data_IF_609057045396
#
_entry.id   IF_609057045396
#
_cell.length_a   1.000
_cell.length_b   1.000
_cell.length_c   1.000
_cell.angle_alpha   90.00
_cell.angle_beta   90.00
_cell.angle_gamma   90.00
#
_symmetry.space_group_name_H-M   'P 1'
#
loop_
_entity.id
_entity.type
_entity.pdbx_description
1 polymer ?
#
# COMPACT_ATOMS: atom_id res chain seq x y z
N UNK A 1 -49.81 -13.48 -3.33
CA UNK A 1 -48.83 -13.74 -4.52
C UNK A 1 -47.89 -12.82 -4.44
N UNK A 2 -46.19 -13.06 -4.19
CA UNK A 2 -45.87 -12.32 -4.37
C UNK A 2 -44.48 -13.22 -3.49
N UNK A 3 -44.43 -14.43 -4.24
CA UNK A 3 -43.28 -15.49 -3.14
C UNK A 3 -41.82 -15.54 -4.02
N UNK A 4 -41.18 -14.27 -4.92
CA UNK A 4 -40.41 -14.88 -6.37
C UNK A 4 -38.93 -13.99 -6.21
N UNK A 5 -38.71 -13.07 -5.21
CA UNK A 5 -37.89 -11.90 -5.19
C UNK A 5 -36.99 -12.49 -4.36
N UNK A 6 -36.70 -12.93 -3.30
CA UNK A 6 -35.50 -13.21 -2.25
C UNK A 6 -34.70 -14.64 -2.49
N UNK A 7 -34.40 -14.96 -3.43
CA UNK A 7 -33.58 -15.90 -3.44
C UNK A 7 -32.34 -15.25 -4.38
N UNK A 8 -32.22 -14.19 -5.08
CA UNK A 8 -31.26 -13.51 -5.32
C UNK A 8 -30.19 -12.77 -5.20
N UNK A 9 -30.39 -12.37 -3.17
CA UNK A 9 -29.53 -12.08 -2.42
C UNK A 9 -28.81 -12.65 -1.56
N UNK A 10 -28.85 -13.84 -1.60
CA UNK A 10 -28.08 -14.52 -0.99
C UNK A 10 -26.48 -15.33 -1.81
N UNK A 11 -26.70 -14.98 -3.27
CA UNK A 11 -25.38 -15.68 -3.75
C UNK A 11 -23.93 -14.72 -3.46
N UNK A 12 -23.91 -13.72 -3.36
CA UNK A 12 -22.92 -13.12 -3.04
C UNK A 12 -22.20 -12.68 -2.18
N UNK A 13 -22.72 -12.99 -0.78
CA UNK A 13 -21.86 -12.62 0.39
C UNK A 13 -21.44 -13.66 0.81
N UNK A 14 -21.29 -14.83 -0.23
CA UNK A 14 -19.94 -16.19 0.04
C UNK A 14 -18.69 -15.49 -0.62
N UNK A 15 -17.97 -15.15 0.92
CA UNK A 15 -16.84 -15.53 1.00
C UNK A 15 -16.01 -14.48 0.16
N UNK A 16 -14.82 -14.02 0.80
CA UNK A 16 -13.48 -14.09 0.90
C UNK A 16 -13.18 -13.69 2.62
N UNK A 17 -13.19 -14.07 3.14
CA UNK A 17 -13.10 -13.97 4.81
C UNK A 17 -11.83 -15.44 4.69
N UNK A 18 -10.35 -14.74 3.58
CA UNK A 18 -9.70 -15.52 3.85
C UNK A 18 -8.99 -15.16 5.16
N UNK A 19 -9.76 -16.06 6.24
CA UNK A 19 -8.55 -15.86 7.54
C UNK A 19 -7.63 -16.86 7.36
N UNK A 20 -6.57 -15.71 7.32
CA UNK A 20 -4.92 -16.62 7.15
C UNK A 20 -5.43 -17.63 8.83
N UNK A 21 -5.85 -18.36 8.79
CA UNK A 21 -5.70 -19.54 10.10
C UNK A 21 -4.50 -19.71 9.73
N UNK A 22 -3.39 -19.28 10.15
CA UNK A 22 -2.09 -19.91 10.28
C UNK A 22 -2.54 -21.61 11.41
N UNK A 23 -2.75 -22.23 10.56
CA UNK A 23 -2.65 -24.00 11.24
C UNK A 23 -1.61 -24.24 11.09
N UNK A 24 -1.30 -24.41 12.38
CA UNK A 24 0.01 -25.28 12.63
C UNK A 24 -0.35 -26.71 12.77
N UNK A 25 0.18 -27.25 11.01
CA UNK A 25 -0.39 -28.33 10.96
C UNK A 25 1.19 -28.80 10.49
N UNK A 26 2.25 -29.52 11.69
CA UNK A 26 2.68 -30.65 11.19
C UNK A 26 3.71 -30.49 9.99
N UNK A 27 4.61 -29.76 9.63
CA UNK A 27 5.33 -29.68 8.85
C UNK A 27 5.70 -28.12 8.68
N UNK A 28 6.38 -27.01 9.37
CA UNK A 28 6.71 -26.12 9.28
C UNK A 28 7.92 -25.58 8.52
N UNK A 29 7.29 -25.52 7.55
CA UNK A 29 8.02 -24.11 6.84
C UNK A 29 8.25 -22.83 7.74
N UNK A 30 9.11 -22.87 8.20
CA UNK A 30 9.04 -21.49 9.44
C UNK A 30 9.25 -20.28 8.46
N UNK A 31 8.17 -19.72 8.53
CA UNK A 31 8.07 -18.06 8.33
C UNK A 31 8.58 -17.26 8.42
N UNK A 32 9.32 -16.90 7.53
CA UNK A 32 10.57 -15.78 7.49
C UNK A 32 9.42 -14.18 8.08
N UNK A 33 10.19 -13.99 9.39
CA UNK A 33 9.73 -12.66 9.61
C UNK A 33 10.70 -11.83 9.99
N UNK A 34 10.06 -10.60 9.62
CA UNK A 34 11.57 -9.00 9.97
C UNK A 34 10.44 -8.01 10.12
N UNK A 35 11.49 -7.33 11.11
CA UNK A 35 10.77 -6.04 11.87
C UNK A 35 12.07 -5.02 11.28
N UNK A 36 10.98 -4.38 10.35
CA UNK A 36 12.29 -3.04 9.74
C UNK A 36 11.64 -1.67 10.34
N UNK A 37 12.61 -0.73 10.16
CA UNK A 37 12.70 0.55 9.90
C UNK A 37 13.24 1.99 9.76
N UNK A 38 12.80 2.64 9.42
CA UNK A 38 13.88 3.91 9.25
C UNK A 38 13.57 5.37 10.11
N UNK A 39 14.38 5.60 11.10
CA UNK A 39 14.34 6.86 11.49
C UNK A 39 15.13 8.06 10.88
N UNK A 40 14.40 9.27 9.97
CA UNK A 40 14.45 10.20 9.56
C UNK A 40 14.39 11.62 9.89
N UNK A 41 15.66 12.72 10.71
CA UNK A 41 14.78 13.58 10.89
C UNK A 41 15.68 14.63 10.00
N UNK A 42 14.99 15.87 9.38
CA UNK A 42 16.06 16.69 9.18
C UNK A 42 15.66 18.07 10.00
N UNK A 43 16.89 19.36 10.13
CA UNK A 43 16.96 20.19 10.28
C UNK A 43 16.56 21.25 9.31
N UNK A 44 15.29 22.27 9.34
CA UNK A 44 14.99 22.96 8.33
C UNK A 44 15.36 24.67 8.85
N UNK A 45 15.65 25.08 8.40
CA UNK A 45 15.77 26.91 8.19
C UNK A 45 15.08 27.72 7.28
N UNK A 46 13.81 28.37 7.31
CA UNK A 46 12.91 28.64 6.78
C UNK A 46 12.97 30.45 6.95
N UNK A 47 13.39 30.82 5.62
CA UNK A 47 13.14 32.54 6.00
C UNK A 47 12.07 33.00 4.86
N UNK A 48 11.19 33.54 4.52
CA UNK A 48 10.47 34.33 3.91
C UNK A 48 10.50 35.92 4.18
N UNK A 49 10.64 36.24 2.71
CA UNK A 49 10.87 37.60 2.79
C UNK A 49 9.29 38.81 3.66
N UNK A 50 10.28 39.89 4.78
CA UNK A 50 9.52 39.67 5.74
C UNK A 50 8.90 39.10 6.79
N UNK A 51 9.35 37.81 7.03
CA UNK A 51 9.14 37.21 8.14
C UNK A 51 10.43 36.89 9.05
N UNK A 52 10.27 36.52 10.52
CA UNK A 52 11.46 36.12 11.19
C UNK A 52 12.09 34.72 10.34
N UNK A 53 12.94 34.51 10.67
CA UNK A 53 13.72 33.43 10.49
C UNK A 53 13.24 32.19 11.38
N UNK A 54 12.76 31.05 10.98
CA UNK A 54 12.18 30.20 11.73
C UNK A 54 12.82 28.71 11.34
N UNK A 55 13.15 28.00 12.73
CA UNK A 55 13.91 26.68 12.19
C UNK A 55 13.08 25.98 13.20
N UNK A 56 12.76 24.53 12.58
CA UNK A 56 12.59 23.45 12.69
C UNK A 56 13.05 22.52 12.72
N UNK A 57 12.31 21.28 13.25
CA UNK A 57 12.65 19.55 12.99
C UNK A 57 12.08 19.06 12.28
N UNK A 58 11.87 18.54 11.02
CA UNK A 58 11.19 17.79 10.32
C UNK A 58 11.46 16.26 10.43
N UNK A 59 10.05 15.72 9.89
CA UNK A 59 10.22 14.62 9.88
C UNK A 59 10.59 13.91 7.93
N UNK A 60 11.55 13.30 7.79
CA UNK A 60 11.84 12.99 6.33
C UNK A 60 10.93 11.57 6.12
N UNK A 61 9.87 11.03 6.21
CA UNK A 61 9.05 9.67 6.06
C UNK A 61 9.47 8.65 7.45
N UNK A 62 9.69 8.96 8.20
CA UNK A 62 10.39 7.60 9.34
C UNK A 62 9.29 6.52 9.34
N UNK A 63 9.07 5.59 9.32
CA UNK A 63 8.42 4.62 9.59
C UNK A 63 9.13 2.97 10.00
N UNK A 64 8.32 2.46 10.62
CA UNK A 64 8.70 0.80 11.03
C UNK A 64 7.77 -0.04 10.27
N UNK A 65 8.05 -1.03 10.05
CA UNK A 65 6.89 -2.30 9.49
C UNK A 65 7.77 -3.81 10.02
N UNK A 66 6.02 -4.63 8.90
CA UNK A 66 6.89 -6.13 9.81
C UNK A 66 6.61 -6.75 8.07
N UNK A 67 7.38 -7.32 7.95
CA UNK A 67 7.29 -8.60 6.43
C UNK A 67 7.03 -9.97 7.04
N UNK A 68 6.44 -10.37 6.29
CA UNK A 68 6.21 -11.99 6.59
C UNK A 68 6.27 -12.49 5.34
N UNK A 69 6.62 -13.80 4.73
CA UNK A 69 6.78 -14.36 4.38
C UNK A 69 6.55 -15.87 4.81
N UNK A 70 5.56 -16.85 4.11
CA UNK A 70 5.82 -18.19 4.47
C UNK A 70 5.18 -19.39 2.87
N UNK A 71 6.43 -20.05 2.63
CA UNK A 71 6.53 -20.86 1.42
C UNK A 71 4.97 -22.03 1.66
N UNK A 72 4.07 -21.94 1.31
CA UNK A 72 3.28 -22.59 1.03
C UNK A 72 3.50 -24.25 0.45
N UNK A 73 4.33 -24.00 -0.53
CA UNK A 73 5.21 -25.07 -1.50
C UNK A 73 6.01 -24.19 -2.35
N UNK A 74 6.66 -25.27 -2.70
CA UNK A 74 8.15 -24.72 -3.72
C UNK A 74 7.61 -23.58 -4.60
N UNK A 75 6.42 -23.16 -5.28
CA UNK A 75 6.52 -22.39 -6.59
C UNK A 75 4.82 -21.39 -5.35
N UNK A 76 4.53 -21.51 -4.35
CA UNK A 76 3.47 -19.95 -3.91
C UNK A 76 4.06 -20.19 -2.47
N UNK A 77 4.00 -18.78 -2.69
CA UNK A 77 3.99 -18.03 -0.60
C UNK A 77 3.09 -17.09 -0.64
N UNK A 78 2.56 -17.20 0.52
CA UNK A 78 1.92 -15.78 1.43
C UNK A 78 2.54 -14.74 2.19
N UNK A 79 2.44 -13.19 2.10
CA UNK A 79 2.87 -12.28 2.36
C UNK A 79 2.25 -11.41 3.10
N UNK A 80 2.68 -11.33 4.11
CA UNK A 80 2.23 -9.95 4.86
C UNK A 80 3.21 -8.61 4.96
N UNK A 81 2.82 -7.55 4.74
CA UNK A 81 3.35 -6.53 4.85
C UNK A 81 3.06 -5.57 5.58
N UNK A 82 2.95 -4.78 7.05
CA UNK A 82 2.27 -3.85 7.52
C UNK A 82 3.11 -3.18 7.63
N UNK A 83 2.86 -2.00 7.43
CA UNK A 83 3.91 -0.48 7.99
C UNK A 83 3.22 0.89 8.15
N UNK A 84 3.82 1.49 9.55
CA UNK A 84 3.42 2.46 9.66
C UNK A 84 4.31 4.42 9.63
N UNK A 85 3.89 4.78 9.30
CA UNK A 85 4.84 5.99 9.40
C UNK A 85 4.37 6.63 10.63
N UNK A 86 5.55 7.42 11.27
CA UNK A 86 5.48 7.83 12.60
C UNK A 86 6.35 9.00 12.16
N UNK A 87 6.15 10.37 13.26
CA UNK A 87 6.67 11.58 12.91
C UNK A 87 8.21 11.87 13.92
N UNK A 88 9.26 11.93 13.92
CA UNK A 88 10.07 11.93 14.36
C UNK A 88 10.94 12.61 14.99
N UNK A 89 10.42 13.92 15.05
CA UNK A 89 10.37 14.98 15.84
C UNK A 89 9.53 14.88 17.17
N UNK A 90 8.52 14.69 17.29
CA UNK A 90 6.94 14.69 18.60
C UNK A 90 6.95 13.02 18.16
N UNK A 91 7.03 11.99 17.62
CA UNK A 91 6.23 10.50 18.18
C UNK A 91 5.40 10.26 17.84
N UNK A 92 4.44 11.17 17.27
CA UNK A 92 3.10 11.11 16.77
C UNK A 92 3.12 9.85 15.21
N UNK A 93 1.59 9.80 14.80
CA UNK A 93 1.49 8.83 13.66
C UNK A 93 1.58 9.40 12.68
N UNK A 94 2.36 9.59 11.36
CA UNK A 94 2.57 10.37 10.48
C UNK A 94 1.89 11.24 9.84
N UNK A 95 0.46 10.14 9.60
CA UNK A 95 -0.87 10.49 8.75
C UNK A 95 -0.28 10.58 7.16
N UNK A 96 0.80 10.16 6.86
CA UNK A 96 1.22 10.67 5.43
C UNK A 96 -0.02 10.06 4.62
N UNK A 97 -1.21 9.57 3.92
CA UNK A 97 -1.65 8.98 3.44
C UNK A 97 -3.00 9.32 2.54
N UNK A 98 -3.27 10.45 3.27
CA UNK A 98 -4.96 10.98 2.72
C UNK A 98 -5.93 10.42 3.36
N UNK A 99 -7.02 11.04 3.48
CA UNK A 99 -7.93 10.82 4.55
C UNK A 99 -7.78 10.72 5.64
N UNK A 100 -9.01 9.93 6.59
CA UNK A 100 -8.87 9.91 8.39
C UNK A 100 -7.65 9.37 8.58
N UNK A 101 -6.64 9.73 8.60
CA UNK A 101 -5.24 8.70 8.65
C UNK A 101 -4.62 9.41 10.25
N UNK A 102 -5.35 9.91 11.11
CA UNK A 102 -4.83 10.01 12.44
C UNK A 102 -4.89 8.95 13.25
N UNK A 103 -5.79 8.33 12.70
CA UNK A 103 -6.40 7.01 13.43
C UNK A 103 -5.35 5.62 12.62
N UNK A 104 -4.75 5.62 12.09
CA UNK A 104 -4.48 4.50 11.01
C UNK A 104 -3.09 4.05 11.32
N UNK A 105 -2.75 2.86 12.25
CA UNK A 105 -2.27 2.53 12.32
C UNK A 105 -0.64 2.05 11.52
N UNK A 106 -1.51 1.31 10.30
CA UNK A 106 -0.49 0.92 9.29
C UNK A 106 -0.70 1.95 7.73
N UNK A 107 -0.59 3.10 7.96
CA UNK A 107 -1.08 4.34 7.19
C UNK A 107 -0.69 4.32 5.54
N UNK A 108 0.77 3.37 6.07
CA UNK A 108 1.31 3.07 4.69
C UNK A 108 1.40 2.00 3.83
N UNK A 109 0.99 1.04 4.08
CA UNK A 109 0.90 -0.51 3.57
C UNK A 109 0.27 -1.20 4.93
N UNK A 110 -0.80 -2.26 4.81
CA UNK A 110 -1.64 -2.99 4.89
C UNK A 110 -1.85 -4.53 3.88
N UNK A 111 -0.60 -4.86 3.84
CA UNK A 111 -1.39 -5.89 2.32
C UNK A 111 -0.82 -7.09 2.64
N UNK A 112 -1.67 -8.29 2.23
CA UNK A 112 -1.84 -10.08 2.03
C UNK A 112 -1.52 -10.08 0.58
N UNK A 113 -0.50 -10.31 -0.01
CA UNK A 113 -0.38 -11.12 -0.88
C UNK A 113 -0.28 -12.79 -1.29
N UNK A 114 -0.49 -13.28 -2.40
CA UNK A 114 -0.40 -14.13 -2.34
C UNK A 114 0.67 -14.28 -4.14
N UNK A 115 2.14 -15.09 -3.53
CA UNK A 115 3.48 -14.81 -5.04
C UNK A 115 3.21 -16.40 -5.11
N UNK A 116 2.93 -16.73 -6.41
CA UNK A 116 3.80 -17.97 -7.34
C UNK A 116 4.62 -17.06 -8.24
N UNK A 117 5.66 -17.95 -8.20
CA UNK A 117 6.95 -18.08 -9.62
C UNK A 117 6.26 -18.15 -10.86
N UNK A 118 5.36 -18.95 -11.26
CA UNK A 118 4.84 -19.08 -12.60
C UNK A 118 3.88 -17.93 -12.86
N UNK A 119 2.30 -17.30 -11.95
CA UNK A 119 1.99 -16.46 -11.96
C UNK A 119 1.76 -15.19 -11.54
N UNK A 120 3.08 -15.02 -10.77
CA UNK A 120 3.02 -13.67 -10.32
C UNK A 120 2.60 -13.45 -9.03
N UNK A 121 2.10 -11.87 -9.22
CA UNK A 121 1.89 -11.97 -7.16
C UNK A 121 0.25 -10.81 -7.51
N UNK A 122 -0.34 -11.71 -6.65
CA UNK A 122 -2.07 -10.77 -6.33
C UNK A 122 -1.45 -9.98 -4.49
N UNK A 123 -2.05 -8.74 -5.08
CA UNK A 123 -1.54 -8.26 -3.36
C UNK A 123 -3.57 -7.63 -2.99
N UNK A 124 -3.85 -7.54 -2.04
CA UNK A 124 -4.88 -7.22 -1.23
C UNK A 124 -5.08 -6.34 -0.43
N UNK A 125 -5.32 -5.14 -0.26
CA UNK A 125 -5.48 -4.19 0.95
C UNK A 125 -4.89 -3.01 0.78
N UNK A 126 -4.15 -2.02 1.78
CA UNK A 126 -3.90 -0.64 1.31
C UNK A 126 -2.41 -0.67 0.62
N UNK A 127 -1.85 0.46 -0.39
CA UNK A 127 -1.29 -0.12 -0.92
C UNK A 127 -0.72 1.10 -1.97
N UNK A 128 0.50 1.49 -2.56
CA UNK A 128 0.23 1.95 -3.60
C UNK A 128 0.35 1.54 -5.01
N UNK A 129 -0.57 1.54 -6.32
CA UNK A 129 -0.53 1.50 -7.46
C UNK A 129 0.62 1.03 -8.19
N UNK A 130 0.55 0.00 -9.36
CA UNK A 130 1.27 -0.35 -10.10
C UNK A 130 2.02 1.43 -10.51
N UNK A 131 1.53 2.01 -11.04
CA UNK A 131 1.98 3.38 -11.13
C UNK A 131 2.46 4.50 -10.49
N UNK A 132 1.49 4.13 -9.02
CA UNK A 132 2.41 4.94 -7.71
C UNK A 132 4.05 4.81 -7.63
N UNK A 133 4.40 5.97 -6.99
CA UNK A 133 6.22 6.04 -6.87
C UNK A 133 6.21 5.71 -5.15
N UNK A 134 5.37 4.27 -4.51
CA UNK A 134 5.71 4.07 -3.57
C UNK A 134 5.58 2.24 -3.82
N UNK A 135 6.18 1.32 -2.94
CA UNK A 135 6.19 -0.30 -2.87
C UNK A 135 4.91 -0.27 -2.30
N UNK A 136 4.81 -1.48 -2.53
CA UNK A 136 5.25 -2.96 -3.26
C UNK A 136 5.08 -3.15 -4.45
N UNK A 137 3.92 -2.27 -5.39
CA UNK A 137 3.79 -2.86 -6.83
C UNK A 137 4.13 -1.88 -7.66
N UNK A 138 4.95 -0.85 -7.44
CA UNK A 138 5.33 0.34 -8.74
C UNK A 138 5.81 -0.48 -9.61
N UNK A 139 5.48 -0.08 -10.72
CA UNK A 139 6.23 -0.56 -11.75
C UNK A 139 6.79 0.23 -12.73
N UNK A 140 6.30 1.73 -12.71
CA UNK A 140 6.68 2.76 -13.62
C UNK A 140 7.07 3.98 -12.58
N UNK A 141 6.72 4.51 -11.69
CA UNK A 141 7.06 5.71 -11.11
C UNK A 141 8.69 5.91 -10.34
N UNK A 142 8.33 4.51 -9.31
CA UNK A 142 9.82 4.29 -8.63
C UNK A 142 10.69 4.08 -9.59
N UNK A 143 10.84 3.27 -10.44
CA UNK A 143 12.22 3.10 -11.16
C UNK A 143 12.67 4.07 -11.52
N UNK A 144 11.83 4.85 -12.18
CA UNK A 144 11.72 6.18 -12.66
C UNK A 144 12.73 8.04 -11.82
N UNK A 145 12.31 7.19 -10.65
CA UNK A 145 12.24 8.35 -9.64
C UNK A 145 14.40 8.12 -9.14
N UNK A 146 15.43 9.06 -9.37
CA UNK A 146 16.18 9.07 -8.94
C UNK A 146 16.75 9.31 -7.58
N UNK A 147 15.99 10.17 -7.44
CA UNK A 147 15.66 11.67 -6.05
C UNK A 147 15.09 10.61 -4.78
N UNK A 148 13.96 10.01 -5.14
CA UNK A 148 13.31 8.75 -4.19
C UNK A 148 12.89 10.18 -2.86
N UNK A 149 12.85 11.03 -3.14
CA UNK A 149 12.00 11.61 -1.70
C UNK A 149 12.42 12.16 -1.29
N UNK A 150 13.89 12.77 -1.66
CA UNK A 150 15.12 14.09 -0.78
C UNK A 150 14.53 15.28 -1.26
N UNK A 151 13.85 15.22 -2.35
CA UNK A 151 13.29 16.84 -2.90
C UNK A 151 12.31 16.46 -2.95
N UNK A 152 11.07 16.15 -2.85
CA UNK A 152 9.65 15.48 -2.70
C UNK A 152 8.69 16.81 -3.52
N UNK A 153 8.71 17.36 -3.14
CA UNK A 153 7.93 18.94 -2.91
C UNK A 153 8.84 19.86 -4.15
N UNK A 154 9.79 19.19 -4.65
CA UNK A 154 10.35 20.35 -6.03
C UNK A 154 11.02 19.27 -7.16
N UNK A 155 11.70 18.32 -7.16
CA UNK A 155 12.07 16.96 -7.79
C UNK A 155 11.71 16.19 -8.13
N UNK A 156 10.53 15.45 -7.41
CA UNK A 156 10.37 14.32 -7.43
C UNK A 156 9.16 13.89 -8.76
N UNK A 157 9.75 12.67 -9.35
CA UNK A 157 9.15 12.39 -10.96
C UNK A 157 7.79 12.44 -10.25
N UNK A 158 7.23 12.09 -9.30
CA UNK A 158 5.87 12.22 -8.59
C UNK A 158 4.97 13.44 -8.83
N UNK A 159 5.88 15.00 -8.52
CA UNK A 159 5.62 16.11 -8.85
C UNK A 159 4.98 16.37 -10.49
N UNK A 160 6.03 15.64 -11.26
CA UNK A 160 5.80 16.36 -12.57
C UNK A 160 4.64 15.76 -13.57
N UNK A 161 4.83 14.29 -12.94
CA UNK A 161 3.70 13.23 -13.95
C UNK A 161 2.64 12.66 -13.07
N UNK A 162 2.34 13.77 -11.73
CA UNK A 162 1.19 13.45 -10.81
C UNK A 162 1.37 11.58 -9.84
N UNK A 163 1.46 11.39 -8.86
CA UNK A 163 1.63 10.32 -8.68
C UNK A 163 0.24 9.89 -7.83
N UNK A 164 -0.30 8.47 -7.97
CA UNK A 164 -1.25 8.07 -7.64
C UNK A 164 -0.56 7.38 -5.96
N UNK A 165 -1.49 8.18 -5.11
CA UNK A 165 -1.45 8.13 -3.57
C UNK A 165 -1.44 6.60 -3.72
N UNK A 166 -1.17 6.03 -2.18
CA UNK A 166 -1.70 5.21 -1.69
C UNK A 166 -3.02 5.08 -1.32
N UNK A 167 -3.88 4.06 -2.19
CA UNK A 167 -5.24 3.24 -2.33
C UNK A 167 -5.62 2.93 -1.09
N UNK A 168 -6.58 2.50 -0.37
CA UNK A 168 -7.74 1.81 0.14
C UNK A 168 -8.26 0.62 -0.40
N UNK A 169 -8.39 -0.60 -0.15
CA UNK A 169 -9.53 -1.45 -1.00
C UNK A 169 -9.09 -1.66 -2.38
N UNK A 170 -7.58 -2.07 -2.58
CA UNK A 170 -7.28 -2.30 -3.53
C UNK A 170 -6.72 -3.66 -3.78
N UNK A 171 -6.33 -4.19 -5.13
CA UNK A 171 -6.40 -5.51 -5.57
C UNK A 171 -5.35 -5.01 -6.76
N UNK A 172 -3.82 -5.43 -6.18
CA UNK A 172 -3.02 -5.58 -7.15
C UNK A 172 -2.96 -6.97 -7.75
N UNK A 173 -2.50 -6.79 -9.04
CA UNK A 173 -1.91 -7.86 -9.84
C UNK A 173 -0.47 -7.60 -10.19
N UNK A 174 0.69 -8.46 -10.10
CA UNK A 174 2.06 -8.26 -10.67
C UNK A 174 2.20 -9.27 -11.69
N UNK A 175 2.66 -9.29 -13.29
CA UNK A 175 3.16 -10.72 -13.68
C UNK A 175 4.58 -11.23 -12.96
N UNK A 176 5.36 -12.64 -13.34
CA UNK A 176 6.49 -13.05 -13.05
C UNK A 176 6.81 -11.47 -14.62
N UNK A 177 8.60 -11.87 -14.05
CA UNK A 177 9.36 -11.09 -15.46
C UNK A 177 9.40 -12.17 -16.68
N UNK A 178 8.75 -12.10 -17.54
CA UNK A 178 8.81 -12.45 -19.06
C UNK A 178 9.80 -12.17 -20.22
N UNK A 179 10.73 -12.87 -20.00
CA UNK A 179 11.58 -11.89 -21.30
C UNK A 179 12.41 -10.55 -21.22
N UNK A 180 12.37 -9.97 -19.62
CA UNK A 180 12.86 -8.90 -19.15
C UNK A 180 11.35 -7.95 -19.13
N UNK A 181 10.25 -7.95 -19.39
CA UNK A 181 9.03 -7.36 -18.88
C UNK A 181 8.27 -7.90 -17.79
N UNK A 182 7.57 -7.57 -17.63
CA UNK A 182 6.77 -7.31 -16.48
C UNK A 182 5.30 -6.18 -16.41
N UNK A 183 4.57 -6.82 -16.46
CA UNK A 183 3.18 -5.73 -16.31
C UNK A 183 2.60 -6.49 -15.31
N UNK A 184 1.21 -5.27 -14.66
CA UNK A 184 0.58 -5.11 -13.43
C UNK A 184 -0.73 -4.36 -13.98
N UNK A 185 -1.61 -4.48 -12.93
CA UNK A 185 -2.71 -3.62 -12.89
C UNK A 185 -3.11 -3.64 -11.49
N UNK A 186 -3.73 -2.39 -10.69
CA UNK A 186 -4.17 -2.20 -9.46
C UNK A 186 -5.54 -1.22 -9.69
N UNK A 187 -6.74 -1.84 -9.16
CA UNK A 187 -8.04 -1.55 -8.83
C UNK A 187 -8.13 -1.03 -7.40
N UNK A 188 -8.82 -0.17 -7.07
CA UNK A 188 -9.16 0.75 -5.88
C UNK A 188 -10.75 0.48 -6.25
N UNK A 189 -11.59 -0.45 -4.89
CA UNK A 189 -12.78 0.02 -5.32
C UNK A 189 -13.33 1.47 -4.61
N UNK A 190 -12.23 2.14 -3.46
CA UNK A 190 -12.47 3.51 -3.02
C UNK A 190 -11.36 3.64 -1.97
N UNK A 191 -10.87 4.39 -2.78
CA UNK A 191 -9.09 5.21 -2.21
C UNK A 191 -9.10 5.57 -1.19
N UNK A 192 -9.81 5.83 -0.21
CA UNK A 192 -9.91 6.50 1.14
C UNK A 192 -10.91 5.89 1.82
N UNK A 193 -11.90 5.61 1.29
CA UNK A 193 -13.02 4.54 2.66
C UNK A 193 -13.95 3.71 2.56
N UNK A 194 -14.63 3.05 2.96
CA UNK A 194 -15.64 2.33 1.99
C UNK A 194 -16.31 2.25 0.93
N UNK A 195 -16.46 1.04 0.19
CA UNK A 195 -17.39 1.69 -1.41
C UNK A 195 -18.79 1.78 -0.50
N UNK A 196 -19.44 2.63 -0.77
CA UNK A 196 -21.12 3.05 -0.83
C UNK A 196 -21.70 2.54 -1.62
N UNK A 197 -22.63 1.88 -1.57
CA UNK A 197 -23.59 0.63 -2.62
C UNK A 197 -24.21 1.65 -3.21
N UNK A 198 -24.90 2.73 -2.33
CA UNK A 198 -25.90 3.79 -3.35
C UNK A 198 -24.78 5.36 -3.78
N UNK A 199 -23.76 5.45 -3.67
CA UNK A 199 -23.09 6.36 -3.78
C UNK A 199 -22.22 6.06 -5.18
N UNK A 200 -22.71 6.97 -6.50
CA UNK A 200 -22.35 6.57 -8.07
C UNK A 200 -20.74 6.90 -7.96
N UNK A 201 -20.24 7.84 -6.97
CA UNK A 201 -19.39 8.69 -7.09
C UNK A 201 -18.21 8.60 -6.01
N UNK A 202 -18.21 6.71 -5.85
CA UNK A 202 -16.58 6.51 -5.20
C UNK A 202 -15.76 6.39 -5.63
N UNK A 203 -14.69 7.06 -4.92
CA UNK A 203 -13.27 7.56 -5.28
C UNK A 203 -12.62 5.85 -6.00
N UNK A 204 -12.53 5.45 -7.23
CA UNK A 204 -12.04 4.40 -7.93
C UNK A 204 -10.82 4.96 -8.45
N UNK A 205 -9.64 3.51 -8.55
CA UNK A 205 -8.48 4.09 -9.21
C UNK A 205 -9.00 3.02 -9.65
N UNK A 206 -8.14 3.20 -10.84
CA UNK A 206 -7.63 1.54 -12.01
C UNK A 206 -6.18 2.71 -12.77
N UNK A 207 -5.03 1.88 -12.63
CA UNK A 207 -4.29 1.87 -12.91
C UNK A 207 -3.47 0.55 -14.00
N UNK A 208 -2.43 0.96 -14.89
CA UNK A 208 -1.96 -0.01 -15.46
C UNK A 208 -0.16 0.34 -15.54
N UNK A 209 0.77 -0.50 -15.08
CA UNK A 209 1.66 -0.54 -15.83
C UNK A 209 2.66 -1.98 -16.48
#
# INVERSE_FOLDING_TARGET
>A
MNSSNNLHKFAVTALLTATALIVCSNGVFAAETMIYGRVSTSLRVTKADGEPTKVDMNNEGSRWGLRTEEHINPDLSAKIWLESGFNSDDGGLSGTGGGNLDKMIFDRHAVLSLASKKWGEIGFGRMGSVRSAVMPYSLVLLPLDPVNGAYYDIASISVMFGADPRANNTVTYVSPRMRGFKFGASYSFATTDQEEPEITSNNRLLALG
#
